data_IF_489001251844
#
_entry.id   IF_489001251844
#
_cell.length_a   1.000
_cell.length_b   1.000
_cell.length_c   1.000
_cell.angle_alpha   90.00
_cell.angle_beta   90.00
_cell.angle_gamma   90.00
#
_symmetry.space_group_name_H-M   'P 1'
#
loop_
_entity.id
_entity.type
_entity.pdbx_description
1 polymer ?
#
# COMPACT_ATOMS: atom_id res chain seq x y z
N UNK A 1 2.32 -18.25 76.03
CA UNK A 1 3.59 -18.29 77.29
C UNK A 1 4.47 -16.97 76.86
N UNK A 2 4.14 -15.73 77.19
CA UNK A 2 4.45 -14.48 77.18
C UNK A 2 5.28 -13.76 76.09
N UNK A 3 4.73 -12.21 75.79
CA UNK A 3 4.54 -11.04 76.83
C UNK A 3 6.05 -10.66 76.79
N UNK A 4 5.84 -9.49 76.22
CA UNK A 4 6.45 -7.73 76.76
C UNK A 4 7.13 -6.74 75.67
N UNK A 5 6.45 -5.79 75.18
CA UNK A 5 6.14 -4.60 75.49
C UNK A 5 7.66 -4.01 76.21
N UNK A 6 7.87 -2.92 76.15
CA UNK A 6 7.91 -1.41 75.92
C UNK A 6 8.84 -0.79 75.98
N UNK A 7 8.76 0.53 75.52
CA UNK A 7 8.79 1.80 75.82
C UNK A 7 9.55 3.02 75.49
N UNK A 8 8.59 4.50 75.01
CA UNK A 8 9.35 5.13 75.22
C UNK A 8 10.55 6.12 75.99
N UNK A 9 10.94 7.46 75.22
CA UNK A 9 10.66 8.63 76.04
C UNK A 9 11.61 9.98 74.97
N UNK A 10 10.78 10.69 75.13
CA UNK A 10 11.34 11.80 74.43
C UNK A 10 12.41 12.78 75.22
N UNK A 11 12.56 13.57 74.59
CA UNK A 11 13.12 14.69 75.29
C UNK A 11 13.18 16.05 74.03
N UNK A 12 13.29 17.31 74.73
CA UNK A 12 12.18 18.45 74.17
C UNK A 12 13.41 19.46 74.62
N UNK A 13 13.23 20.40 74.25
CA UNK A 13 13.78 21.77 74.26
C UNK A 13 13.58 22.54 72.98
N UNK A 14 12.92 23.74 72.91
CA UNK A 14 12.52 25.01 73.22
C UNK A 14 13.16 26.15 72.30
N UNK A 15 12.65 26.87 71.68
CA UNK A 15 12.73 28.09 71.70
C UNK A 15 12.71 29.23 69.85
N UNK A 16 11.55 29.76 69.40
CA UNK A 16 11.31 30.60 69.74
C UNK A 16 9.83 30.81 68.68
N UNK A 17 8.65 31.82 68.40
CA UNK A 17 7.87 31.87 67.58
C UNK A 17 8.08 33.21 67.08
N UNK A 18 7.51 32.88 65.08
CA UNK A 18 7.30 34.19 64.83
C UNK A 18 6.25 34.06 63.96
N UNK A 19 5.08 34.51 63.55
CA UNK A 19 3.62 34.80 62.53
C UNK A 19 3.73 35.42 61.32
N UNK A 20 2.88 35.18 60.40
CA UNK A 20 3.08 35.02 58.75
C UNK A 20 2.53 35.99 58.54
N UNK A 21 2.65 36.37 56.94
CA UNK A 21 1.41 36.50 56.04
C UNK A 21 1.03 35.74 55.72
N UNK A 22 -0.47 35.66 55.30
CA UNK A 22 -1.66 35.67 54.74
C UNK A 22 -1.69 36.45 53.21
N UNK A 23 -1.65 35.64 52.49
CA UNK A 23 -2.72 36.38 50.80
C UNK A 23 -2.13 35.42 49.53
N UNK A 24 -2.65 34.48 49.32
CA UNK A 24 -3.86 34.73 48.12
C UNK A 24 -3.36 34.34 46.58
N UNK A 25 -4.27 33.55 46.06
CA UNK A 25 -4.41 33.40 44.74
C UNK A 25 -3.71 32.15 44.36
N UNK A 26 -5.03 31.32 44.12
CA UNK A 26 -4.29 30.10 42.89
C UNK A 26 -5.42 31.06 42.05
N UNK A 27 -5.20 30.97 40.38
CA UNK A 27 -4.81 29.38 39.77
C UNK A 27 -3.96 29.50 38.78
N UNK A 28 -3.19 28.30 38.31
CA UNK A 28 -2.95 27.93 37.60
C UNK A 28 -2.61 29.06 36.17
N UNK A 29 -0.86 28.74 35.53
CA UNK A 29 -0.67 28.34 33.91
C UNK A 29 0.23 27.24 33.81
N UNK A 30 -0.18 26.21 33.47
CA UNK A 30 0.60 25.57 32.48
C UNK A 30 1.28 25.84 31.56
N UNK A 31 2.53 26.45 31.38
CA UNK A 31 3.28 26.95 30.08
C UNK A 31 3.78 25.45 29.15
N UNK A 32 3.33 24.93 28.87
CA UNK A 32 3.33 23.88 27.51
C UNK A 32 3.67 24.99 26.30
N UNK A 33 4.81 23.92 25.53
CA UNK A 33 5.15 24.20 24.14
C UNK A 33 6.30 25.18 23.77
N UNK A 34 7.16 24.40 23.96
CA UNK A 34 8.40 24.88 23.21
C UNK A 34 8.06 24.35 21.88
N UNK A 35 8.33 25.79 20.80
CA UNK A 35 8.38 25.57 19.22
C UNK A 35 9.75 25.68 18.99
N UNK A 36 9.93 24.76 18.50
CA UNK A 36 11.01 24.92 17.30
C UNK A 36 11.03 24.42 16.54
N UNK A 37 10.93 25.60 15.36
CA UNK A 37 10.56 25.32 13.55
C UNK A 37 11.71 24.74 13.17
N UNK A 38 12.09 23.55 13.48
CA UNK A 38 13.52 23.19 12.09
C UNK A 38 12.83 23.38 10.74
N UNK A 39 13.10 24.53 9.94
CA UNK A 39 12.91 24.33 8.54
C UNK A 39 13.43 23.21 7.91
N UNK A 40 13.24 22.07 7.20
CA UNK A 40 13.57 21.10 6.90
C UNK A 40 13.55 21.80 5.38
N UNK A 41 14.97 22.03 4.96
CA UNK A 41 15.14 22.52 3.55
C UNK A 41 14.66 20.45 1.97
N UNK A 42 13.33 20.18 2.26
CA UNK A 42 13.36 18.77 1.06
C UNK A 42 13.98 19.50 -0.02
N UNK A 43 14.64 18.72 -0.59
CA UNK A 43 15.34 18.40 -1.63
C UNK A 43 14.37 17.71 -2.19
N UNK A 44 13.84 18.28 -3.41
CA UNK A 44 12.55 17.71 -4.16
C UNK A 44 13.26 16.49 -4.74
N UNK A 45 13.34 15.37 -3.75
CA UNK A 45 13.16 13.81 -4.18
C UNK A 45 11.62 13.56 -4.60
N UNK A 46 11.19 13.67 -5.57
CA UNK A 46 9.81 12.96 -5.89
C UNK A 46 9.55 11.69 -5.03
N UNK A 47 9.17 11.52 -4.00
CA UNK A 47 8.67 10.29 -3.26
C UNK A 47 8.14 9.56 -4.18
N UNK A 48 8.72 8.63 -4.52
CA UNK A 48 8.35 7.03 -5.17
C UNK A 48 7.44 6.57 -4.51
N UNK A 49 6.75 6.13 -4.85
CA UNK A 49 5.30 5.48 -3.97
C UNK A 49 6.33 3.97 -3.92
N UNK A 50 6.14 3.17 -2.81
CA UNK A 50 6.99 2.57 -2.34
C UNK A 50 6.18 1.16 -2.88
N UNK A 51 6.90 0.15 -3.46
CA UNK A 51 6.71 -0.96 -3.56
C UNK A 51 5.51 -2.21 -2.79
N UNK A 52 4.57 -2.12 -3.17
CA UNK A 52 3.52 -2.39 -2.52
C UNK A 52 3.82 -4.20 -2.08
N UNK A 53 3.50 -4.55 -0.92
CA UNK A 53 4.04 -5.85 -0.39
C UNK A 53 2.78 -6.64 -0.84
N UNK A 54 3.17 -7.93 -2.03
CA UNK A 54 2.13 -9.42 -2.25
C UNK A 54 1.64 -9.66 -0.84
N UNK A 55 0.70 -9.59 -0.43
CA UNK A 55 -0.14 -10.74 0.55
C UNK A 55 0.08 -12.41 0.42
N UNK A 56 0.28 -12.55 -0.85
CA UNK A 56 0.39 -14.33 -1.17
C UNK A 56 -1.08 -14.21 -1.09
N UNK A 57 -1.66 -13.88 -1.73
CA UNK A 57 -3.49 -14.12 -2.21
C UNK A 57 -3.82 -15.43 -2.79
N UNK A 58 -4.17 -16.49 -2.49
CA UNK A 58 -4.29 -17.79 -2.74
C UNK A 58 -5.01 -17.77 -4.10
N UNK A 59 -5.99 -16.86 -4.39
CA UNK A 59 -7.15 -17.44 -5.29
C UNK A 59 -7.71 -16.03 -5.58
N UNK A 60 -8.16 -16.20 -7.22
CA UNK A 60 -9.37 -14.90 -7.88
C UNK A 60 -10.01 -14.31 -6.85
N UNK A 61 -10.68 -15.01 -6.23
CA UNK A 61 -11.93 -14.96 -5.38
C UNK A 61 -11.23 -13.94 -4.18
N UNK A 62 -9.68 -13.92 -3.63
CA UNK A 62 -9.41 -13.16 -2.59
C UNK A 62 -7.74 -12.18 -3.22
N UNK A 63 -8.06 -12.35 -4.67
CA UNK A 63 -7.17 -11.42 -5.21
C UNK A 63 -6.69 -10.34 -4.34
N UNK A 64 -5.54 -10.03 -4.66
CA UNK A 64 -5.03 -8.61 -3.99
C UNK A 64 -5.04 -7.32 -4.81
N UNK A 65 -6.51 -6.27 -3.98
CA UNK A 65 -6.54 -5.16 -5.20
C UNK A 65 -5.39 -4.47 -5.01
N UNK A 66 -5.35 -4.21 -6.24
CA UNK A 66 -4.35 -3.56 -7.19
C UNK A 66 -5.19 -1.94 -7.61
N UNK A 67 -5.21 -1.05 -6.26
CA UNK A 67 -6.27 0.20 -6.13
C UNK A 67 -5.87 1.35 -7.51
N UNK A 68 -6.48 2.11 -7.94
CA UNK A 68 -5.79 3.39 -8.44
C UNK A 68 -4.92 4.32 -7.94
N UNK A 69 -4.86 4.66 -6.89
CA UNK A 69 -4.12 4.99 -6.17
C UNK A 69 -3.15 4.58 -5.67
N UNK A 70 -2.67 3.71 -6.38
CA UNK A 70 -1.16 3.17 -6.05
C UNK A 70 -0.53 3.39 -7.09
N UNK A 71 -1.32 3.52 -8.28
CA UNK A 71 -0.48 3.46 -9.22
C UNK A 71 -0.38 5.41 -9.95
N UNK A 72 1.78 5.29 -10.32
CA UNK A 72 1.90 6.48 -10.21
C UNK A 72 2.40 6.71 -11.65
N UNK A 73 2.89 7.97 -12.04
CA UNK A 73 3.84 8.13 -13.37
C UNK A 73 5.19 8.62 -12.45
N UNK A 74 5.67 8.03 -11.43
CA UNK A 74 7.01 8.23 -10.78
C UNK A 74 8.09 7.49 -11.91
N UNK A 75 9.13 8.10 -11.92
CA UNK A 75 9.80 7.26 -12.78
C UNK A 75 10.84 6.42 -12.01
N UNK A 76 10.90 5.26 -12.37
CA UNK A 76 11.28 3.55 -12.50
C UNK A 76 12.28 3.15 -14.03
N UNK A 77 13.51 2.90 -13.29
CA UNK A 77 14.45 2.57 -14.46
C UNK A 77 14.18 1.15 -14.91
N UNK A 78 13.38 0.23 -14.35
CA UNK A 78 13.23 -1.12 -14.80
C UNK A 78 11.56 -0.99 -15.03
N UNK A 79 10.94 -0.03 -15.26
CA UNK A 79 9.48 0.09 -15.98
C UNK A 79 9.55 0.73 -16.54
N UNK A 80 9.20 -0.02 -18.25
CA UNK A 80 9.24 1.22 -19.33
C UNK A 80 7.91 1.80 -19.56
N UNK A 81 8.54 3.09 -19.98
CA UNK A 81 7.46 4.07 -20.04
C UNK A 81 6.70 4.53 -18.62
N UNK A 82 7.32 4.37 -17.95
CA UNK A 82 7.19 4.71 -16.22
C UNK A 82 6.55 6.21 -15.56
N UNK A 83 6.56 6.98 -16.81
CA UNK A 83 6.41 8.22 -16.53
C UNK A 83 5.64 8.94 -17.33
N UNK A 84 5.25 8.28 -18.43
CA UNK A 84 4.25 8.69 -19.66
C UNK A 84 2.74 7.30 -19.41
N UNK A 85 2.90 6.12 -18.36
CA UNK A 85 2.13 5.11 -18.25
C UNK A 85 1.97 5.21 -16.70
N UNK A 86 0.99 5.41 -15.80
CA UNK A 86 0.77 4.80 -14.90
C UNK A 86 1.26 3.53 -14.34
N UNK A 87 1.53 2.94 -13.65
CA UNK A 87 2.46 1.24 -13.18
C UNK A 87 2.72 1.30 -11.86
N UNK A 88 2.34 0.32 -10.98
CA UNK A 88 3.13 -0.32 -9.99
C UNK A 88 3.30 -1.50 -9.47
N UNK A 89 4.41 -1.38 -8.73
CA UNK A 89 5.46 -2.49 -8.52
C UNK A 89 4.98 -3.50 -7.21
N UNK A 90 4.78 -4.16 -7.21
CA UNK A 90 4.25 -5.19 -6.56
C UNK A 90 5.66 -6.34 -5.89
N UNK A 91 5.85 -6.14 -4.67
CA UNK A 91 7.36 -7.69 -4.31
C UNK A 91 6.46 -8.10 -3.48
N UNK A 92 7.03 -9.51 -3.94
CA UNK A 92 6.37 -10.84 -3.09
C UNK A 92 8.15 -11.30 -2.35
N UNK A 93 7.68 -10.92 -0.77
CA UNK A 93 8.77 -11.50 0.19
C UNK A 93 8.87 -12.88 0.20
N UNK A 94 10.00 -13.25 0.57
CA UNK A 94 10.09 -14.92 1.41
C UNK A 94 9.08 -15.20 2.44
N UNK A 95 8.82 -16.34 2.32
CA UNK A 95 7.71 -16.33 4.08
C UNK A 95 6.79 -16.95 3.67
N UNK A 96 5.62 -16.17 2.69
CA UNK A 96 4.22 -16.56 1.41
C UNK A 96 4.24 -18.24 1.00
N UNK A 97 3.13 -19.31 1.26
CA UNK A 97 2.58 -20.16 1.54
C UNK A 97 1.85 -20.21 0.82
N UNK A 98 1.58 -19.27 -0.66
CA UNK A 98 0.77 -20.09 -1.30
C UNK A 98 0.95 -20.71 -2.19
N UNK A 99 0.19 -21.55 -3.13
CA UNK A 99 0.34 -21.85 -4.24
C UNK A 99 0.83 -21.33 -5.52
N UNK A 100 -0.18 -19.89 -5.63
CA UNK A 100 -0.57 -19.53 -6.43
C UNK A 100 -0.62 -17.65 -5.66
N UNK A 101 -0.22 -16.99 -6.65
CA UNK A 101 -0.79 -15.34 -5.97
C UNK A 101 -1.72 -14.56 -7.31
N UNK A 102 -2.81 -14.01 -6.80
CA UNK A 102 -3.70 -13.33 -7.37
C UNK A 102 -4.20 -11.41 -7.22
N UNK A 103 -3.86 -11.16 -8.17
CA UNK A 103 -3.92 -10.14 -7.89
C UNK A 103 -5.18 -9.45 -8.90
N UNK A 104 -5.58 -7.75 -8.39
CA UNK A 104 -6.46 -7.78 -9.49
C UNK A 104 -6.84 -6.06 -9.15
N UNK A 105 -7.01 -5.57 -10.43
CA UNK A 105 -6.72 -4.09 -10.76
C UNK A 105 -7.94 -3.27 -11.87
N UNK A 106 -8.22 -2.55 -12.16
CA UNK A 106 -8.74 -1.63 -12.49
C UNK A 106 -8.56 -0.99 -14.29
N UNK A 107 -8.50 -0.97 -15.23
CA UNK A 107 -8.21 -0.24 -16.27
C UNK A 107 -9.74 0.75 -17.05
N UNK A 108 -9.02 2.05 -17.49
CA UNK A 108 -10.16 2.60 -18.34
C UNK A 108 -9.71 2.19 -19.88
N UNK A 109 -9.19 1.01 -20.18
CA UNK A 109 -8.71 0.35 -20.77
C UNK A 109 -7.47 1.04 -22.42
N UNK A 110 -7.06 0.58 -23.32
CA UNK A 110 -5.79 0.52 -23.55
C UNK A 110 -4.83 -0.49 -23.38
N UNK A 111 -3.49 0.21 -23.47
CA UNK A 111 -2.34 -1.11 -23.24
C UNK A 111 -2.33 -1.22 -21.88
N UNK A 112 -2.06 -3.05 -21.27
CA UNK A 112 -1.58 -3.10 -20.43
C UNK A 112 -0.47 -3.59 -20.63
N UNK A 113 0.08 -3.51 -19.47
CA UNK A 113 1.74 -4.14 -19.35
C UNK A 113 1.81 -4.87 -17.97
N UNK A 114 2.23 -6.24 -17.91
CA UNK A 114 2.39 -6.97 -16.70
C UNK A 114 3.83 -7.24 -16.89
N UNK A 115 4.74 -7.17 -15.86
CA UNK A 115 5.92 -7.36 -16.33
C UNK A 115 6.87 -7.76 -14.40
N UNK A 116 7.63 -9.25 -15.01
CA UNK A 116 8.08 -9.66 -13.60
C UNK A 116 9.77 -9.12 -13.93
N UNK A 117 10.39 -8.94 -12.39
CA UNK A 117 11.46 -9.18 -12.28
C UNK A 117 11.63 -9.49 -11.07
N UNK A 118 13.21 -10.70 -11.45
CA UNK A 118 13.78 -11.27 -10.47
C UNK A 118 14.82 -10.60 -9.25
N UNK A 119 14.21 -11.52 -8.25
CA UNK A 119 14.58 -10.80 -7.24
C UNK A 119 16.05 -11.66 -6.36
N UNK A 120 16.64 -11.01 -6.54
CA UNK A 120 18.12 -11.69 -5.58
C UNK A 120 19.01 -12.61 -6.56
N UNK A 121 18.68 -12.65 -7.98
CA UNK A 121 19.41 -13.27 -8.86
C UNK A 121 18.90 -15.14 -8.31
N UNK A 122 17.59 -15.23 -7.56
CA UNK A 122 17.34 -16.46 -6.60
C UNK A 122 16.99 -17.55 -8.26
N UNK A 123 16.03 -18.56 -8.69
CA UNK A 123 15.80 -19.24 -9.76
C UNK A 123 14.23 -19.35 -10.16
N UNK A 124 13.38 -18.74 -9.80
CA UNK A 124 12.25 -18.42 -9.37
C UNK A 124 11.93 -18.17 -11.18
N UNK A 125 11.38 -19.50 -11.82
CA UNK A 125 10.55 -19.20 -13.30
C UNK A 125 9.58 -19.10 -12.79
N UNK A 126 8.79 -17.57 -13.36
CA UNK A 126 7.91 -17.30 -12.90
C UNK A 126 6.72 -17.45 -14.23
N UNK A 127 5.47 -17.51 -14.05
CA UNK A 127 4.41 -17.65 -15.12
C UNK A 127 3.08 -16.49 -14.63
N UNK A 128 2.89 -16.29 -15.82
CA UNK A 128 1.93 -15.02 -15.44
C UNK A 128 0.20 -15.32 -16.07
N UNK A 129 -0.78 -15.23 -16.09
CA UNK A 129 -2.23 -15.32 -16.82
C UNK A 129 -2.92 -13.70 -16.54
N UNK A 130 -3.53 -13.67 -17.63
CA UNK A 130 -4.74 -12.29 -17.25
C UNK A 130 -5.89 -12.60 -17.85
N UNK A 131 -7.14 -11.96 -17.27
CA UNK A 131 -8.16 -12.91 -17.11
C UNK A 131 -9.33 -11.12 -17.32
N UNK A 132 -9.98 -11.37 -17.99
CA UNK A 132 -11.36 -10.38 -17.66
C UNK A 132 -11.90 -10.73 -16.23
N UNK A 133 -12.97 -9.74 -15.93
CA UNK A 133 -13.70 -9.96 -14.65
C UNK A 133 -14.68 -11.04 -14.69
N UNK A 134 -14.94 -11.69 -16.26
CA UNK A 134 -16.09 -12.73 -16.30
C UNK A 134 -14.86 -14.06 -16.28
N UNK A 135 -14.25 -14.66 -16.16
CA UNK A 135 -12.70 -15.67 -16.09
C UNK A 135 -12.30 -15.94 -17.66
N UNK A 136 -12.63 -15.06 -18.35
CA UNK A 136 -12.40 -15.44 -19.63
C UNK A 136 -10.60 -15.02 -19.44
N UNK A 137 -9.46 -15.85 -19.62
CA UNK A 137 -8.53 -16.24 -20.34
C UNK A 137 -7.89 -15.28 -21.48
N UNK A 138 -7.60 -13.84 -21.21
CA UNK A 138 -6.80 -13.28 -22.21
C UNK A 138 -5.49 -13.58 -22.98
N UNK A 139 -4.47 -13.58 -22.00
CA UNK A 139 -2.93 -13.74 -22.25
C UNK A 139 -2.15 -14.59 -21.17
N UNK A 140 -1.84 -15.30 -21.33
CA UNK A 140 -0.39 -15.60 -20.79
C UNK A 140 1.07 -16.09 -21.08
N UNK A 141 2.18 -16.03 -20.08
CA UNK A 141 3.20 -15.91 -20.72
C UNK A 141 4.07 -16.50 -19.74
N UNK A 142 5.16 -17.11 -19.92
CA UNK A 142 6.14 -17.54 -19.14
C UNK A 142 7.71 -17.02 -19.12
N UNK A 143 8.61 -16.98 -20.15
CA UNK A 143 9.67 -16.03 -20.72
C UNK A 143 9.36 -14.64 -21.05
N UNK A 144 10.31 -14.07 -21.12
CA UNK A 144 10.50 -12.66 -21.66
C UNK A 144 11.64 -11.85 -21.19
N UNK A 145 12.44 -11.10 -22.26
CA UNK A 145 13.68 -10.21 -21.51
C UNK A 145 13.08 -8.59 -22.39
N UNK A 146 11.80 -8.24 -21.42
CA UNK A 146 11.34 -7.00 -22.07
C UNK A 146 12.29 -5.86 -22.06
N UNK A 147 12.24 -5.19 -20.68
CA UNK A 147 13.07 -4.31 -20.27
C UNK A 147 14.77 -4.58 -19.67
N UNK A 148 15.04 -3.45 -18.79
CA UNK A 148 15.85 -3.52 -18.76
C UNK A 148 16.49 -4.07 -16.89
N UNK A 149 15.43 -4.48 -16.45
CA UNK A 149 15.36 -5.62 -15.24
C UNK A 149 15.36 -6.69 -15.05
N UNK A 150 14.55 -6.98 -16.76
CA UNK A 150 14.46 -8.62 -16.56
C UNK A 150 15.23 -9.50 -17.39
N UNK A 151 15.14 -10.85 -17.11
CA UNK A 151 15.52 -12.25 -17.03
C UNK A 151 15.01 -13.14 -18.12
N UNK A 152 15.83 -13.72 -19.13
CA UNK A 152 14.74 -14.67 -19.87
C UNK A 152 14.19 -15.65 -19.19
N UNK A 153 14.13 -15.75 -18.04
CA UNK A 153 12.97 -16.39 -17.26
C UNK A 153 12.00 -15.64 -16.56
N UNK A 154 11.44 -14.19 -17.53
CA UNK A 154 10.91 -13.56 -15.97
C UNK A 154 9.27 -13.31 -17.34
N UNK A 155 8.09 -13.55 -16.55
CA UNK A 155 7.08 -13.85 -17.49
C UNK A 155 6.75 -12.32 -17.86
N UNK A 156 6.17 -12.14 -18.87
CA UNK A 156 5.68 -10.74 -19.18
C UNK A 156 4.45 -10.77 -19.91
N UNK A 157 3.38 -9.63 -19.83
CA UNK A 157 2.19 -9.71 -20.82
C UNK A 157 2.63 -8.00 -21.24
N UNK A 158 2.95 -8.10 -22.75
CA UNK A 158 3.38 -7.08 -22.84
C UNK A 158 2.55 -6.21 -23.92
N UNK A 159 1.98 -4.78 -23.81
CA UNK A 159 1.21 -4.03 -24.23
C UNK A 159 -0.18 -4.35 -25.09
N UNK A 160 -0.58 -5.69 -23.89
CA UNK A 160 -1.98 -5.77 -24.62
C UNK A 160 -2.99 -4.87 -24.39
N UNK A 161 -3.43 -5.19 -25.57
CA UNK A 161 -5.17 -4.29 -25.25
C UNK A 161 -6.19 -4.91 -24.80
N UNK A 162 -6.30 -4.09 -23.70
CA UNK A 162 -8.07 -4.29 -23.37
C UNK A 162 -9.04 -3.26 -23.09
N UNK A 163 -10.21 -3.71 -23.19
CA UNK A 163 -11.45 -2.67 -23.00
C UNK A 163 -11.35 -2.39 -21.66
N UNK A 164 -12.26 -0.76 -20.96
CA UNK A 164 -12.28 -0.69 -19.77
C UNK A 164 -13.28 -1.88 -18.75
N UNK A 165 -12.92 -2.24 -17.94
CA UNK A 165 -13.50 -3.34 -17.08
C UNK A 165 -11.88 -3.66 -15.26
N UNK A 166 -12.51 -4.24 -14.86
CA UNK A 166 -11.48 -5.25 -13.82
C UNK A 166 -11.14 -6.32 -14.53
N UNK A 167 -9.42 -6.38 -13.99
CA UNK A 167 -8.63 -7.93 -14.70
C UNK A 167 -8.30 -8.25 -13.49
N UNK A 168 -8.04 -9.41 -13.70
CA UNK A 168 -7.47 -10.70 -12.73
C UNK A 168 -5.67 -11.19 -13.36
N UNK A 169 -4.73 -11.20 -12.41
CA UNK A 169 -3.47 -11.53 -12.67
C UNK A 169 -3.08 -12.79 -11.46
N UNK A 170 -2.96 -13.51 -12.35
CA UNK A 170 -2.65 -15.36 -11.51
C UNK A 170 -1.23 -15.32 -11.73
N UNK A 171 -0.84 -15.51 -11.23
CA UNK A 171 0.89 -16.18 -11.21
C UNK A 171 1.27 -17.12 -9.99
N UNK A 172 1.86 -17.90 -10.83
CA UNK A 172 2.61 -19.52 -10.14
C UNK A 172 4.24 -19.34 -10.46
N UNK A 173 4.75 -20.87 -10.51
CA UNK A 173 5.97 -20.96 -10.60
C UNK A 173 5.92 -22.42 -11.91
N UNK A 174 6.98 -22.10 -12.90
CA UNK A 174 6.74 -23.10 -14.31
C UNK A 174 7.20 -24.32 -13.57
N UNK A 175 6.26 -25.49 -13.95
CA UNK A 175 5.43 -25.18 -15.58
C UNK A 175 4.25 -24.51 -14.69
N UNK A 176 3.32 -24.16 -15.20
CA UNK A 176 1.81 -24.05 -15.32
C UNK A 176 0.82 -24.41 -16.05
N UNK A 177 -0.11 -24.46 -16.16
CA UNK A 177 -1.15 -24.18 -17.16
C UNK A 177 -2.22 -23.32 -16.69
N UNK A 178 -2.43 -22.66 -17.38
CA UNK A 178 -3.79 -21.33 -17.38
C UNK A 178 -5.10 -21.77 -18.17
N UNK A 179 -6.13 -21.56 -17.90
CA UNK A 179 -7.66 -21.39 -18.36
C UNK A 179 -8.34 -20.53 -18.02
N UNK A 180 -9.24 -20.71 -18.46
CA UNK A 180 -10.80 -20.32 -18.15
C UNK A 180 -10.97 -20.45 -16.79
N UNK A 181 -12.33 -19.44 -16.25
CA UNK A 181 -12.48 -19.30 -14.96
C UNK A 181 -11.69 -19.56 -13.57
N UNK A 182 -10.73 -18.44 -14.27
CA UNK A 182 -9.41 -18.28 -13.43
C UNK A 182 -8.68 -19.59 -12.89
N UNK A 183 -8.27 -20.32 -13.32
CA UNK A 183 -7.68 -21.70 -13.46
C UNK A 183 -6.36 -22.04 -13.28
N UNK A 184 -5.74 -22.14 -12.45
CA UNK A 184 -4.10 -21.97 -12.35
C UNK A 184 -4.02 -23.48 -11.83
N UNK A 185 -3.11 -24.17 -12.43
CA UNK A 185 -2.37 -25.25 -12.29
C UNK A 185 -1.05 -25.78 -12.63
N UNK A 186 -0.30 -26.61 -11.78
CA UNK A 186 0.96 -26.99 -12.11
C UNK A 186 1.71 -26.25 -11.31
N UNK A 187 2.89 -26.17 -11.42
CA UNK A 187 4.06 -25.21 -10.54
C UNK A 187 3.46 -24.70 -8.77
N UNK A 188 3.75 -24.66 -7.23
CA UNK A 188 3.43 -23.87 -6.45
C UNK A 188 4.80 -23.34 -6.42
N UNK A 189 4.26 -21.53 -5.69
CA UNK A 189 5.37 -20.32 -5.82
C UNK A 189 6.11 -20.73 -4.64
N UNK A 190 5.35 -21.36 -3.75
CA UNK A 190 5.81 -21.42 -2.03
C UNK A 190 6.82 -20.32 -1.45
N UNK A 191 7.22 -20.93 0.01
CA UNK A 191 7.77 -19.86 0.41
C UNK A 191 8.73 -19.02 -0.10
N UNK A 192 9.83 -19.78 -0.78
CA UNK A 192 11.46 -18.97 -1.25
C UNK A 192 10.62 -18.40 -2.47
N UNK A 193 10.11 -18.43 -3.31
CA UNK A 193 9.41 -17.71 -4.53
C UNK A 193 9.53 -16.08 -3.86
N UNK A 194 10.15 -15.27 -4.93
CA UNK A 194 10.27 -13.59 -4.37
C UNK A 194 10.21 -12.92 -5.84
N UNK A 195 9.56 -12.11 -6.14
CA UNK A 195 9.65 -11.40 -7.68
C UNK A 195 8.91 -10.13 -7.20
N UNK A 196 9.81 -9.30 -7.87
CA UNK A 196 8.89 -7.87 -8.60
C UNK A 196 8.16 -8.06 -9.51
N UNK A 197 6.53 -7.15 -9.23
CA UNK A 197 5.75 -7.20 -11.07
C UNK A 197 5.61 -6.22 -10.63
N UNK A 198 5.75 -5.64 -12.07
CA UNK A 198 5.06 -3.98 -12.52
C UNK A 198 3.94 -4.54 -13.33
N UNK A 199 2.53 -3.51 -12.81
CA UNK A 199 1.54 -3.85 -13.57
C UNK A 199 1.23 -1.89 -14.27
N UNK A 200 1.52 -2.19 -15.34
CA UNK A 200 1.52 -0.63 -16.23
C UNK A 200 -0.18 -0.82 -16.89
N UNK A 201 -1.07 0.50 -16.65
CA UNK A 201 -2.38 0.35 -17.49
C UNK A 201 -2.63 1.84 -16.38
N UNK A 202 -3.67 2.05 -17.40
CA UNK A 202 -4.77 3.35 -17.25
C UNK A 202 -5.26 3.38 -16.48
N UNK A 203 -5.43 4.20 -15.37
CA UNK A 203 -6.05 3.72 -14.33
C UNK A 203 -7.83 4.56 -14.76
N UNK A 204 -8.68 3.44 -14.06
CA UNK A 204 -10.14 3.98 -13.68
C UNK A 204 -10.47 5.19 -13.03
N UNK A 205 -10.61 6.38 -13.01
CA UNK A 205 -11.19 7.44 -12.11
C UNK A 205 -11.97 6.41 -10.56
N UNK A 206 -11.21 6.21 -9.61
CA UNK A 206 -11.96 6.04 -8.00
C UNK A 206 -13.45 6.58 -8.32
N UNK A 207 -14.51 5.43 -8.48
CA UNK A 207 -15.74 6.24 -8.53
C UNK A 207 -16.27 6.74 -7.09
N UNK A 208 -15.98 6.98 -6.11
CA UNK A 208 -15.84 7.56 -4.88
C UNK A 208 -15.13 9.21 -5.20
N UNK A 209 -14.30 9.82 -5.76
CA UNK A 209 -14.07 10.29 -6.07
C UNK A 209 -14.95 11.51 -7.19
N UNK A 210 -15.73 11.01 -7.71
CA UNK A 210 -16.34 11.30 -9.24
C UNK A 210 -17.59 11.78 -8.20
N UNK A 211 -18.33 11.02 -7.86
CA UNK A 211 -19.44 10.97 -6.83
C UNK A 211 -19.09 12.22 -5.48
N UNK A 212 -18.26 11.92 -4.89
CA UNK A 212 -18.01 13.10 -4.22
C UNK A 212 -18.05 14.70 -4.59
N UNK A 213 -17.04 14.38 -5.83
CA UNK A 213 -17.15 15.89 -6.64
C UNK A 213 -18.33 15.94 -7.21
N UNK A 214 -19.00 15.54 -7.56
CA UNK A 214 -20.47 15.95 -8.00
C UNK A 214 -21.53 16.16 -6.93
N UNK A 215 -20.78 15.55 -5.43
CA UNK A 215 -22.06 15.94 -4.63
C UNK A 215 -21.72 17.05 -4.06
N UNK A 216 -20.18 17.36 -3.84
CA UNK A 216 -19.78 18.68 -3.23
C UNK A 216 -20.25 20.05 -4.61
N UNK A 217 -20.16 20.05 -5.88
CA UNK A 217 -20.79 20.52 -6.62
C UNK A 217 -22.05 20.80 -6.59
N UNK A 218 -23.09 19.64 -6.28
CA UNK A 218 -24.39 20.24 -6.37
C UNK A 218 -24.44 20.88 -4.72
N UNK A 219 -23.54 20.93 -4.25
CA UNK A 219 -23.70 21.68 -2.44
C UNK A 219 -23.51 22.80 -2.86
N UNK A 220 -22.38 22.92 -4.01
CA UNK A 220 -22.00 24.59 -3.45
C UNK A 220 -23.23 25.25 -4.63
N UNK A 221 -24.05 24.46 -5.59
CA UNK A 221 -25.19 24.61 -6.66
C UNK A 221 -26.11 25.52 -5.63
N UNK A 222 -26.89 24.56 -4.08
CA UNK A 222 -27.92 24.63 -3.98
C UNK A 222 -27.44 25.70 -2.93
N UNK A 223 -26.44 26.10 -2.15
CA UNK A 223 -25.98 27.33 -1.27
C UNK A 223 -25.57 28.02 -1.68
N UNK A 224 -25.32 28.99 -3.49
CA UNK A 224 -25.35 29.86 -3.87
C UNK A 224 -26.54 30.76 -4.22
N UNK A 225 -27.78 29.69 -4.27
CA UNK A 225 -29.05 30.08 -4.67
C UNK A 225 -29.37 30.80 -3.28
N UNK A 226 -29.66 30.12 -2.32
CA UNK A 226 -29.62 30.29 -0.76
C UNK A 226 -28.93 31.97 -0.48
N UNK A 227 -27.92 32.33 -1.10
CA UNK A 227 -27.19 33.60 -1.30
C UNK A 227 -27.74 34.74 -1.78
N UNK A 228 -28.82 34.52 -2.61
CA UNK A 228 -29.17 35.53 -3.38
C UNK A 228 -31.13 36.09 -3.13
N UNK A 229 -31.34 35.35 -2.14
CA UNK A 229 -32.82 35.63 -1.92
C UNK A 229 -32.70 36.32 -0.45
N UNK A 230 -31.31 37.29 -0.09
CA UNK A 230 -31.57 37.95 1.38
C UNK A 230 -31.67 39.38 0.71
#
# INVERSE_FOLDING_TARGET
MRSRTQGNRAERTNGTPFTPPEETGSPMTIFSKIALAAAISVAGFSAHALPVASIGAGSAATAQVLGASLFSTNFVSTVTNSTTQPHVEVTRPNGLRTAYDFYTFGTSGGPVTIDFDRVNNDNTDMEVGLWNAAGILLAANDDNNYDSGGSVLDAAIVNFNVAAGNYFIGVCRFSCSFGNAFAVSGGALGASATYVMNVSANQVPEPGTMALMGLALVGLGVASRRSKVR
#
